data_IF_920492852240
#
_entry.id   IF_920492852240
#
_cell.length_a   1.000
_cell.length_b   1.000
_cell.length_c   1.000
_cell.angle_alpha   90.00
_cell.angle_beta   90.00
_cell.angle_gamma   90.00
#
_symmetry.space_group_name_H-M   'P 1'
#
loop_
_entity.id
_entity.type
_entity.pdbx_description
1 polymer ?
#
# COMPACT_ATOMS: atom_id res chain seq x y z
N UNK A 1 -14.52 15.03 21.81
CA UNK A 1 -13.51 13.68 22.00
C UNK A 1 -12.74 13.79 20.17
N UNK A 2 -11.40 14.29 20.49
CA UNK A 2 -10.47 14.08 19.77
C UNK A 2 -10.12 12.96 19.25
N UNK A 3 -10.06 12.43 18.14
CA UNK A 3 -9.73 11.28 17.34
C UNK A 3 -8.46 11.60 16.81
N UNK A 4 -7.39 10.97 18.14
CA UNK A 4 -5.48 11.50 17.90
C UNK A 4 -5.47 10.34 16.43
N UNK A 5 -5.54 10.73 15.40
CA UNK A 5 -4.74 10.43 13.86
C UNK A 5 -3.56 10.09 14.72
N UNK A 6 -2.51 9.64 14.99
CA UNK A 6 -1.24 9.81 14.83
C UNK A 6 -0.55 9.68 13.85
N UNK A 7 -0.01 10.94 13.79
CA UNK A 7 0.96 10.99 12.49
C UNK A 7 1.75 10.41 11.94
N UNK A 8 2.09 9.35 10.82
CA UNK A 8 3.16 8.79 10.65
C UNK A 8 4.25 9.55 9.93
N UNK A 9 4.97 9.83 11.62
CA UNK A 9 6.60 10.41 11.07
C UNK A 9 7.27 9.26 10.33
N UNK A 10 7.33 9.64 9.42
CA UNK A 10 8.04 8.68 8.46
C UNK A 10 8.11 8.93 6.67
N UNK A 11 9.31 9.21 6.29
CA UNK A 11 9.35 9.25 4.69
C UNK A 11 8.68 8.05 4.70
N UNK A 12 7.87 7.90 3.68
CA UNK A 12 6.76 6.67 3.28
C UNK A 12 7.84 5.69 2.80
N UNK A 13 7.80 4.38 2.78
CA UNK A 13 8.42 2.99 3.12
C UNK A 13 9.18 3.11 1.26
N UNK A 14 10.57 3.12 1.26
CA UNK A 14 10.57 2.43 0.38
C UNK A 14 9.71 1.60 -0.37
N UNK A 15 9.48 1.49 -1.73
CA UNK A 15 8.96 1.06 -2.43
C UNK A 15 9.43 -0.93 -2.80
N UNK A 16 10.27 -1.17 -1.91
CA UNK A 16 11.05 -2.43 -1.51
C UNK A 16 10.20 -3.15 -0.72
N UNK A 17 10.53 -2.08 0.67
CA UNK A 17 9.45 -2.72 1.89
C UNK A 17 8.23 -2.85 1.85
N UNK A 18 7.52 -2.19 0.74
CA UNK A 18 5.94 -2.44 0.90
C UNK A 18 5.92 -3.63 -0.01
N UNK A 19 6.92 -3.73 -1.01
CA UNK A 19 6.83 -5.30 -1.79
C UNK A 19 6.73 -6.37 -1.03
N UNK A 20 7.69 -6.39 0.52
CA UNK A 20 8.04 -7.30 1.01
C UNK A 20 6.95 -7.04 2.27
N UNK A 21 5.73 -6.85 2.29
CA UNK A 21 4.80 -6.43 2.94
C UNK A 21 5.31 -6.46 4.17
N UNK A 22 6.68 -5.90 4.78
CA UNK A 22 7.54 -5.78 5.99
C UNK A 22 6.77 -4.57 6.81
N UNK A 23 5.93 -4.04 6.09
CA UNK A 23 5.30 -2.62 6.71
C UNK A 23 3.42 -2.70 7.37
N UNK A 24 3.35 -3.91 7.20
CA UNK A 24 1.66 -4.58 7.93
C UNK A 24 0.76 -4.01 6.28
N UNK A 25 -0.56 -4.48 6.09
CA UNK A 25 -1.54 -4.05 5.70
C UNK A 25 -2.12 -3.11 6.52
N UNK A 26 -3.54 -2.45 4.67
CA UNK A 26 -3.13 -2.26 3.59
C UNK A 26 -2.81 -0.87 3.34
N UNK A 27 -1.83 -1.27 2.16
CA UNK A 27 -1.17 -0.31 1.32
C UNK A 27 -1.76 0.00 0.13
N UNK A 28 -1.28 1.40 -0.42
CA UNK A 28 -1.65 1.46 -2.05
C UNK A 28 -0.15 1.98 -2.59
N UNK A 29 -0.13 1.51 -3.95
CA UNK A 29 0.80 1.12 -4.84
C UNK A 29 0.26 2.21 -6.32
N UNK A 30 1.30 3.18 -6.28
CA UNK A 30 0.77 4.54 -7.21
C UNK A 30 1.93 4.34 -8.33
N UNK A 31 1.54 3.74 -9.58
CA UNK A 31 1.77 4.08 -10.76
C UNK A 31 2.35 5.18 -11.30
N UNK A 32 2.90 5.99 -11.03
CA UNK A 32 3.25 6.87 -11.74
C UNK A 32 4.13 7.46 -13.09
N UNK A 33 4.97 6.24 -13.36
CA UNK A 33 5.33 6.47 -14.88
C UNK A 33 5.44 4.41 -15.13
N UNK A 34 5.43 4.18 -16.23
CA UNK A 34 6.08 2.60 -16.64
C UNK A 34 7.00 1.75 -15.65
N UNK A 35 7.74 1.99 -14.95
CA UNK A 35 8.77 1.82 -14.04
C UNK A 35 8.95 2.77 -12.86
N UNK A 36 8.17 3.52 -12.82
CA UNK A 36 8.20 4.49 -11.46
C UNK A 36 6.84 3.90 -10.51
N UNK A 37 6.89 3.40 -9.34
CA UNK A 37 6.13 3.31 -8.83
C UNK A 37 6.46 3.74 -7.16
N UNK A 38 5.31 4.54 -6.66
CA UNK A 38 5.32 4.64 -5.39
C UNK A 38 4.45 4.34 -4.43
N UNK A 39 4.27 3.52 -3.09
CA UNK A 39 4.14 3.43 -2.47
C UNK A 39 3.94 3.92 -1.08
N UNK A 40 2.08 4.19 -0.66
CA UNK A 40 1.94 5.03 0.13
C UNK A 40 1.00 4.16 1.30
N UNK A 41 0.87 4.03 3.06
CA UNK A 41 0.46 3.62 3.84
C UNK A 41 -0.88 4.34 4.06
N UNK A 42 -1.46 3.24 4.67
CA UNK A 42 -2.70 4.36 4.87
C UNK A 42 -2.82 4.39 6.80
N UNK A 43 -2.89 5.25 7.43
CA UNK A 43 -3.06 5.87 8.95
C UNK A 43 -5.15 4.97 8.61
N UNK A 44 -4.97 3.74 9.64
CA UNK A 44 -6.44 3.36 9.53
C UNK A 44 -7.16 3.61 11.64
N UNK A 45 -8.29 3.65 11.34
CA UNK A 45 -8.82 4.19 12.31
C UNK A 45 -10.57 3.81 12.33
N UNK A 46 -10.68 3.40 13.25
CA UNK A 46 -12.53 2.99 13.61
C UNK A 46 -13.24 4.54 13.81
N UNK A 47 -14.53 4.56 13.02
CA UNK A 47 -15.22 5.50 13.23
C UNK A 47 -15.96 5.74 12.05
N UNK A 48 -16.42 7.23 11.75
CA UNK A 48 -17.25 7.81 11.27
C UNK A 48 -16.83 7.32 9.48
N UNK A 49 -17.39 7.32 8.41
CA UNK A 49 -17.01 6.39 6.96
C UNK A 49 -15.95 8.08 6.62
N UNK A 50 -14.35 7.81 6.24
CA UNK A 50 -13.85 8.70 5.73
C UNK A 50 -12.69 8.39 5.32
N UNK A 51 -12.29 8.72 3.83
CA UNK A 51 -10.66 7.64 3.13
C UNK A 51 -10.10 9.32 2.26
N UNK A 52 -8.69 8.90 2.42
CA UNK A 52 -7.89 9.71 1.55
C UNK A 52 -6.93 9.20 0.81
N UNK A 53 -7.00 9.24 0.01
CA UNK A 53 -5.18 8.66 -1.37
C UNK A 53 -4.54 10.17 -1.37
N UNK A 54 -3.87 10.40 -0.55
CA UNK A 54 -3.12 11.50 -0.97
C UNK A 54 -1.14 11.61 -0.64
N UNK A 55 -0.02 11.84 -1.14
CA UNK A 55 1.25 11.61 -0.78
C UNK A 55 1.26 11.90 0.87
N UNK A 56 1.89 10.98 1.10
CA UNK A 56 2.15 10.96 2.85
C UNK A 56 0.96 11.77 4.06
N UNK A 57 -0.39 11.45 3.32
CA UNK A 57 -1.40 11.85 3.93
C UNK A 57 -2.60 10.84 3.16
N UNK A 58 -2.24 9.85 3.21
CA UNK A 58 -3.63 8.30 3.01
C UNK A 58 -3.95 7.98 4.49
N UNK A 59 -4.82 7.75 4.73
CA UNK A 59 -5.99 7.39 5.31
C UNK A 59 -7.30 6.78 5.15
N UNK A 60 -7.34 5.35 6.40
CA UNK A 60 -8.94 5.10 6.26
C UNK A 60 -9.52 4.86 7.57
N UNK A 61 -10.81 5.66 7.60
CA UNK A 61 -11.37 5.95 9.16
C UNK A 61 -12.69 4.60 8.66
N UNK A 62 -13.37 3.72 9.31
CA UNK A 62 -14.15 3.22 8.86
C UNK A 62 -14.64 2.15 10.01
N UNK A 63 -15.82 1.78 10.13
CA UNK A 63 -16.66 0.73 11.31
C UNK A 63 -15.83 -0.31 11.36
N UNK A 64 -15.47 -1.03 10.20
CA UNK A 64 -15.22 -2.11 9.65
C UNK A 64 -13.47 -2.20 9.30
N UNK A 65 -13.06 -1.38 10.04
CA UNK A 65 -11.32 -1.77 10.32
C UNK A 65 -11.17 -2.40 11.72
N UNK A 66 -10.32 -2.78 11.74
CA UNK A 66 -9.76 -3.50 12.94
C UNK A 66 -7.97 -2.88 13.05
N UNK A 67 -7.97 -1.76 14.15
CA UNK A 67 -7.11 -0.97 14.61
C UNK A 67 -5.46 -2.19 14.85
N UNK A 68 -5.81 -2.90 15.36
CA UNK A 68 -5.18 -4.05 16.24
C UNK A 68 -4.37 -4.78 14.72
N UNK A 69 -4.99 -5.21 14.35
CA UNK A 69 -4.57 -6.01 12.96
C UNK A 69 -4.18 -5.50 11.51
N UNK A 70 -4.96 -4.15 11.71
CA UNK A 70 -5.02 -3.63 9.88
C UNK A 70 -6.02 -4.19 9.18
N UNK A 71 -7.04 -5.29 9.35
CA UNK A 71 -7.92 -6.12 9.16
C UNK A 71 -8.61 -4.90 8.86
N UNK A 72 -9.48 -5.20 7.33
CA UNK A 72 -10.65 -4.67 6.66
C UNK A 72 -11.65 -5.28 6.50
N UNK A 73 -12.88 -5.39 7.35
CA UNK A 73 -14.16 -5.76 6.53
C UNK A 73 -14.51 -5.89 5.29
N UNK A 74 -15.44 -6.40 4.79
CA UNK A 74 -16.05 -6.51 3.32
C UNK A 74 -16.19 -5.05 2.98
N UNK A 75 -17.09 -4.07 3.57
CA UNK A 75 -17.21 -2.83 3.49
C UNK A 75 -16.35 -1.78 3.73
N UNK A 76 -15.58 -1.72 4.73
CA UNK A 76 -14.33 -1.48 4.73
C UNK A 76 -13.63 -1.16 3.32
N UNK A 77 -13.49 -2.47 2.97
CA UNK A 77 -12.57 -2.45 1.41
C UNK A 77 -13.21 -2.06 0.51
N UNK A 78 -14.76 -1.95 0.15
CA UNK A 78 -15.22 -1.74 -0.58
C UNK A 78 -15.51 -0.20 -0.77
N UNK A 79 -15.15 0.54 0.33
CA UNK A 79 -15.31 1.98 0.76
C UNK A 79 -13.91 2.25 0.21
N UNK A 80 -12.49 1.86 0.56
CA UNK A 80 -11.74 2.08 0.36
C UNK A 80 -11.13 1.69 -1.40
N UNK A 81 -11.99 1.03 -1.85
CA UNK A 81 -11.42 0.77 -3.40
C UNK A 81 -12.53 1.73 -4.40
N UNK A 82 -13.72 2.29 -3.83
CA UNK A 82 -14.17 3.16 -4.54
C UNK A 82 -13.24 4.76 -4.11
N UNK A 83 -12.79 4.90 -3.04
CA UNK A 83 -12.55 6.07 -2.61
C UNK A 83 -10.87 6.06 -3.74
N UNK A 84 -10.02 4.64 -3.80
CA UNK A 84 -9.11 4.69 -4.31
C UNK A 84 -9.17 4.47 -6.41
N UNK A 85 -10.52 4.19 -6.97
CA UNK A 85 -11.09 4.57 -8.31
C UNK A 85 -11.46 6.11 -8.43
N UNK A 86 -11.79 6.74 -7.37
CA UNK A 86 -11.98 8.08 -7.39
C UNK A 86 -10.66 8.95 -7.53
N UNK A 87 -9.59 8.86 -7.04
CA UNK A 87 -8.08 8.93 -6.76
C UNK A 87 -7.40 9.29 -7.91
N UNK A 88 -8.04 7.70 -8.93
CA UNK A 88 -7.07 6.59 -9.82
C UNK A 88 -7.58 8.27 -11.30
N UNK A 89 -9.25 7.89 -10.84
CA UNK A 89 -9.31 8.99 -12.07
C UNK A 89 -9.24 10.72 -11.89
N UNK A 90 -9.03 11.10 -11.27
CA UNK A 90 -8.73 12.54 -10.65
C UNK A 90 -6.99 12.47 -11.28
N UNK A 91 -6.37 11.77 -11.03
CA UNK A 91 -5.35 12.04 -10.86
C UNK A 91 -4.15 11.06 -12.22
N UNK A 92 -5.15 10.47 -13.17
CA UNK A 92 -4.55 9.35 -13.80
C UNK A 92 -3.61 8.39 -13.89
N UNK A 93 -3.08 8.10 -12.56
CA UNK A 93 -2.00 7.20 -12.36
C UNK A 93 -3.06 5.98 -12.31
N UNK A 94 -2.57 4.75 -12.25
CA UNK A 94 -3.02 3.35 -12.03
C UNK A 94 -2.45 3.43 -10.76
N UNK A 95 -3.58 2.68 -9.56
CA UNK A 95 -3.51 2.39 -8.25
C UNK A 95 -3.18 0.87 -8.64
N UNK A 96 -2.40 0.24 -7.15
CA UNK A 96 -3.27 -0.95 -6.88
C UNK A 96 -3.02 -1.07 -5.34
N UNK A 97 -4.16 -1.33 -4.38
CA UNK A 97 -4.05 -1.69 -3.17
C UNK A 97 -4.14 -3.19 -2.70
N UNK A 98 -3.40 -3.10 -2.07
CA UNK A 98 -2.98 -4.45 -1.20
C UNK A 98 -3.27 -4.91 0.09
N UNK A 99 -4.07 -5.79 0.52
CA UNK A 99 -5.04 -6.10 1.17
C UNK A 99 -4.01 -7.28 2.15
N UNK A 100 -3.30 -8.01 1.60
CA UNK A 100 -2.94 -9.22 2.00
C UNK A 100 -1.36 -9.94 1.18
N UNK A 101 -0.69 -10.56 1.41
CA UNK A 101 0.57 -10.93 0.24
C UNK A 101 -0.20 -11.67 -0.84
N UNK A 102 -1.01 -12.08 -0.73
CA UNK A 102 -2.00 -12.69 -1.73
C UNK A 102 -3.02 -12.34 -1.97
N UNK A 103 -3.47 -10.76 -1.62
CA UNK A 103 -4.83 -10.05 -2.30
C UNK A 103 -4.55 -9.07 -2.07
N UNK A 104 -4.35 -8.46 -3.70
CA UNK A 104 -4.78 -6.95 -3.94
C UNK A 104 -5.60 -6.69 -5.08
N UNK A 105 -6.18 -5.29 -5.24
CA UNK A 105 -6.87 -5.18 -6.66
C UNK A 105 -6.18 -4.22 -6.85
N UNK A 106 -6.04 -4.17 -8.61
CA UNK A 106 -5.32 -3.10 -9.46
C UNK A 106 -6.51 -2.44 -9.71
N UNK A 107 -6.61 -0.81 -9.99
CA UNK A 107 -7.13 0.12 -10.19
C UNK A 107 -7.01 0.94 -11.88
N UNK A 108 -7.87 0.46 -12.66
CA UNK A 108 -7.23 1.75 -13.79
C UNK A 108 -8.21 2.82 -13.84
N UNK A 109 -7.81 3.47 -14.94
CA UNK A 109 -8.39 4.94 -15.49
C UNK A 109 -10.03 4.74 -15.71
N UNK A 110 -9.98 3.73 -16.22
CA UNK A 110 -11.78 3.42 -17.11
C UNK A 110 -12.27 2.68 -16.55
N UNK A 111 -12.55 3.00 -14.36
CA UNK A 111 -12.71 2.37 -13.71
C UNK A 111 -13.20 0.73 -13.75
N UNK A 112 -12.05 -0.10 -14.05
CA UNK A 112 -11.85 -1.71 -14.03
C UNK A 112 -11.15 -1.90 -12.89
N UNK A 113 -11.69 -2.89 -11.92
CA UNK A 113 -11.01 -3.22 -10.83
C UNK A 113 -10.69 -4.69 -11.14
N UNK A 114 -9.43 -5.08 -11.28
CA UNK A 114 -8.94 -6.06 -11.38
C UNK A 114 -8.23 -6.79 -9.67
N UNK A 115 -8.75 -8.23 -9.51
CA UNK A 115 -8.49 -8.29 -8.23
C UNK A 115 -7.49 -9.33 -8.76
N UNK A 116 -6.31 -9.94 -7.59
CA UNK A 116 -5.20 -10.63 -7.77
C UNK A 116 -4.32 -11.29 -6.78
N UNK A 117 -3.99 -12.29 -7.29
CA UNK A 117 -2.95 -12.92 -6.02
C UNK A 117 -1.60 -12.59 -6.00
N UNK A 118 -1.18 -11.60 -6.84
CA UNK A 118 0.56 -10.93 -6.79
C UNK A 118 0.26 -9.10 -6.81
N UNK A 119 0.86 -8.80 -5.70
CA UNK A 119 1.03 -7.03 -5.79
C UNK A 119 1.32 -7.08 -7.23
N UNK A 120 1.44 -5.87 -7.76
CA UNK A 120 2.21 -5.17 -8.42
C UNK A 120 3.54 -5.57 -8.22
N UNK A 121 4.78 -6.42 -8.81
CA UNK A 121 6.38 -6.89 -8.64
C UNK A 121 6.73 -5.16 -9.13
N UNK A 122 6.96 -4.16 -7.89
CA UNK A 122 7.96 -3.59 -8.44
C UNK A 122 9.25 -3.74 -8.92
N UNK A 123 8.90 -4.66 -9.80
CA UNK A 123 9.81 -5.79 -10.21
C UNK A 123 11.65 -5.23 -10.35
N UNK A 124 12.38 -5.58 -9.27
CA UNK A 124 13.01 -6.34 -9.71
C UNK A 124 13.01 -7.26 -8.63
N UNK A 125 13.27 -8.72 -8.46
CA UNK A 125 13.56 -9.59 -7.12
C UNK A 125 15.18 -9.96 -7.62
N UNK A 126 16.23 -8.88 -7.19
CA UNK A 126 17.51 -8.80 -6.94
C UNK A 126 17.53 -10.21 -5.90
N UNK A 127 17.95 -11.11 -6.39
CA UNK A 127 18.05 -12.20 -5.27
C UNK A 127 19.44 -11.62 -5.83
N UNK A 128 20.42 -10.89 -4.96
CA UNK A 128 21.68 -10.13 -5.05
C UNK A 128 22.47 -11.38 -4.68
N UNK A 129 23.04 -12.38 -4.56
CA UNK A 129 23.52 -13.61 -3.85
C UNK A 129 25.00 -12.59 -3.61
N UNK A 130 25.38 -12.08 -2.25
CA UNK A 130 26.34 -11.53 -1.89
C UNK A 130 27.21 -12.47 -1.89
N UNK A 131 27.95 -13.02 -3.07
CA UNK A 131 29.27 -13.81 -2.81
C UNK A 131 30.12 -13.66 -1.50
N UNK A 132 29.98 -14.94 -0.39
CA UNK A 132 30.73 -15.30 0.51
C UNK A 132 31.73 -13.77 1.07
N UNK A 133 32.39 -12.94 1.87
CA UNK A 133 33.11 -11.93 1.48
C UNK A 133 34.68 -13.11 1.98
N UNK A 134 35.43 -12.45 0.84
CA UNK A 134 36.70 -13.53 0.57
C UNK A 134 37.11 -13.75 1.92
N UNK A 135 37.50 -15.12 2.14
CA UNK A 135 37.95 -15.67 3.71
C UNK A 135 39.66 -14.69 3.83
N UNK A 136 40.03 -13.57 4.30
CA UNK A 136 41.01 -13.39 4.13
C UNK A 136 42.17 -14.20 5.00
N UNK A 137 42.87 -15.02 4.27
CA UNK A 137 44.09 -15.95 4.80
C UNK A 137 44.76 -14.93 5.38
N UNK A 138 44.88 -15.06 7.15
CA UNK A 138 45.71 -14.22 7.47
C UNK A 138 47.30 -15.23 7.83
N UNK A 139 48.18 -14.42 7.00
CA UNK A 139 49.52 -15.24 7.21
C UNK A 139 50.27 -14.76 8.48
#
# INVERSE_FOLDING_TARGET
MANLIRPLTGVGPDADACARGEQGFPYVVIRLAATVYQCERFALGQGSPSARIARNNSHLIHPGVDEATGALDADARRFLEVTALNAVQKFGFRMSIVYAADDCVYLEPDRSVNRSKQPPSGGISLTVDFGKPPQRDTA
#
